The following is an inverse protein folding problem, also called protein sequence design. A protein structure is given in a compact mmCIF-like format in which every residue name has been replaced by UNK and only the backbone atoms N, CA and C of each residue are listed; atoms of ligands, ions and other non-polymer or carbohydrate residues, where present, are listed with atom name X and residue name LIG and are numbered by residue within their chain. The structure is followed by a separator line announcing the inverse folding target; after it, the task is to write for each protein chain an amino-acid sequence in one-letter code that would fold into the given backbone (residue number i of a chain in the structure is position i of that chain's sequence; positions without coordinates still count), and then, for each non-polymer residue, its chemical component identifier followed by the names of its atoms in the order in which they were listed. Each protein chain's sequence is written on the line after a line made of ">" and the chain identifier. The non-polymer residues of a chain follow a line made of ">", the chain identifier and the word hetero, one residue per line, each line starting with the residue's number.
data_IF_031896978756
#
_entry.id   IF_031896978756
#
_cell.length_a   1.000
_cell.length_b   1.000
_cell.length_c   1.000
_cell.angle_alpha   90.00
_cell.angle_beta   90.00
_cell.angle_gamma   90.00
#
_symmetry.space_group_name_H-M   'P 1'
#
loop_
_entity.id
_entity.type
_entity.pdbx_description
1 polymer ?
#
# COMPACT_ATOMS: atom_id res chain seq x y z
N UNK A 1 35.47 -34.85 24.00
CA UNK A 1 34.28 -35.26 23.60
C UNK A 1 33.20 -33.80 23.42
N UNK A 2 33.54 -32.91 24.81
CA UNK A 2 33.21 -31.50 24.61
C UNK A 2 33.43 -30.79 23.35
N UNK A 3 34.75 -30.96 22.93
CA UNK A 3 35.54 -29.71 21.64
C UNK A 3 34.06 -30.64 20.36
N UNK A 4 33.82 -31.54 20.05
CA UNK A 4 32.93 -31.52 18.92
C UNK A 4 31.33 -30.80 19.19
N UNK A 5 31.02 -30.85 20.20
CA UNK A 5 29.87 -29.68 20.66
C UNK A 5 30.11 -28.39 20.08
N UNK A 6 30.96 -28.17 20.37
CA UNK A 6 31.72 -26.70 20.63
C UNK A 6 31.66 -26.86 19.04
N UNK A 7 32.06 -27.43 18.26
CA UNK A 7 32.33 -27.42 16.71
C UNK A 7 31.29 -27.20 16.07
N UNK A 8 30.41 -27.89 15.92
CA UNK A 8 28.81 -28.05 15.45
C UNK A 8 27.83 -27.03 16.20
N UNK A 9 28.32 -25.80 17.02
CA UNK A 9 27.51 -24.99 17.50
C UNK A 9 28.14 -23.28 16.81
N UNK A 10 29.27 -23.98 17.11
CA UNK A 10 29.81 -22.64 15.69
C UNK A 10 29.72 -22.56 14.52
N UNK A 11 29.57 -24.13 13.83
CA UNK A 11 28.61 -24.47 12.51
C UNK A 11 27.38 -23.56 12.51
N UNK A 12 26.24 -24.05 13.13
CA UNK A 12 25.30 -23.68 13.18
C UNK A 12 24.94 -22.33 13.73
N UNK A 13 25.99 -22.04 14.60
CA UNK A 13 26.15 -19.97 14.54
C UNK A 13 26.33 -19.53 12.86
N UNK A 14 27.39 -20.14 12.81
CA UNK A 14 27.76 -19.57 11.18
C UNK A 14 26.90 -19.47 10.16
N UNK A 15 26.01 -21.10 9.89
CA UNK A 15 24.71 -20.73 9.19
C UNK A 15 23.75 -19.68 9.40
N UNK A 16 23.30 -19.72 10.50
CA UNK A 16 22.07 -18.92 10.79
C UNK A 16 22.48 -17.60 10.38
N UNK A 17 23.89 -16.59 11.16
CA UNK A 17 24.61 -15.34 10.56
C UNK A 17 24.66 -15.35 9.22
N UNK A 18 24.87 -16.86 8.59
CA UNK A 18 24.71 -16.18 6.73
C UNK A 18 23.57 -16.14 6.39
N UNK A 19 22.30 -17.30 6.97
CA UNK A 19 20.78 -17.15 6.75
C UNK A 19 20.64 -15.41 6.75
N UNK A 20 20.84 -14.69 7.50
CA UNK A 20 20.58 -13.72 8.34
C UNK A 20 20.91 -12.50 7.51
N UNK A 21 22.13 -12.80 7.42
CA UNK A 21 22.30 -11.78 6.52
C UNK A 21 21.92 -11.68 4.61
N UNK A 22 22.01 -13.00 4.24
CA UNK A 22 21.50 -13.16 3.07
C UNK A 22 19.38 -12.13 2.96
N UNK A 23 18.90 -12.69 4.49
CA UNK A 23 17.60 -11.78 4.29
C UNK A 23 17.61 -10.73 4.56
N UNK A 24 18.82 -9.99 5.37
CA UNK A 24 18.86 -8.67 5.46
C UNK A 24 19.08 -8.40 4.03
N UNK A 25 19.82 -8.89 3.25
CA UNK A 25 20.44 -8.04 1.75
C UNK A 25 19.49 -8.06 0.45
N UNK A 26 18.21 -9.03 1.04
CA UNK A 26 17.17 -9.64 -0.06
C UNK A 26 16.45 -8.01 0.75
N UNK A 27 15.74 -7.38 1.74
CA UNK A 27 15.25 -6.60 2.77
C UNK A 27 15.62 -5.01 2.00
N UNK A 28 16.97 -5.12 2.30
CA UNK A 28 17.38 -3.64 1.84
C UNK A 28 17.23 -3.56 0.37
N UNK A 29 17.65 -4.72 -0.81
CA UNK A 29 17.00 -4.58 -2.39
C UNK A 29 15.61 -4.14 -2.08
N UNK A 30 14.63 -4.96 -1.87
CA UNK A 30 13.48 -4.78 -1.42
C UNK A 30 12.63 -3.51 -1.00
N UNK A 31 13.44 -2.48 -0.04
CA UNK A 31 13.08 -1.40 0.14
C UNK A 31 14.19 -0.11 -0.56
N UNK A 32 15.42 -0.86 -1.18
CA UNK A 32 15.29 0.13 -2.32
C UNK A 32 14.76 0.49 -3.56
N UNK A 33 14.35 -0.74 -3.59
CA UNK A 33 13.37 -1.19 -4.82
C UNK A 33 11.94 -0.14 -4.86
N UNK A 34 11.24 -0.61 -3.61
CA UNK A 34 10.37 0.37 -3.32
C UNK A 34 9.81 1.89 -3.17
N UNK A 35 11.50 2.42 -2.41
CA UNK A 35 11.75 3.67 -2.72
C UNK A 35 12.03 4.34 -4.03
N UNK A 36 12.58 3.47 -4.87
CA UNK A 36 13.09 3.95 -6.46
C UNK A 36 11.58 3.82 -7.27
N UNK A 37 10.66 3.13 -7.10
CA UNK A 37 9.31 2.86 -7.28
C UNK A 37 8.79 4.10 -7.18
N UNK A 38 8.71 4.19 -5.78
CA UNK A 38 7.49 5.14 -5.16
C UNK A 38 8.22 6.68 -5.35
N UNK A 39 9.18 7.03 -5.82
CA UNK A 39 10.59 7.55 -6.70
C UNK A 39 9.79 7.95 -7.61
N UNK A 40 9.58 7.40 -9.11
CA UNK A 40 9.23 7.75 -10.04
C UNK A 40 7.33 7.28 -9.99
N UNK A 41 6.70 6.82 -9.74
CA UNK A 41 5.50 6.48 -9.72
C UNK A 41 4.70 7.65 -8.95
N UNK A 42 5.31 8.69 -7.90
CA UNK A 42 4.59 9.17 -6.56
C UNK A 42 3.79 10.42 -7.51
N UNK A 43 4.06 10.90 -8.83
CA UNK A 43 3.83 12.29 -9.54
C UNK A 43 3.12 11.65 -10.51
N UNK A 44 2.86 10.37 -11.31
CA UNK A 44 1.83 10.40 -11.92
C UNK A 44 0.47 9.75 -11.36
N UNK A 45 0.67 9.03 -10.50
CA UNK A 45 0.20 8.48 -9.63
C UNK A 45 -1.03 9.85 -8.67
N UNK A 46 0.05 11.03 -8.40
CA UNK A 46 -1.08 11.46 -7.73
C UNK A 46 -1.81 12.62 -8.73
N UNK A 47 -1.93 12.51 -10.42
CA UNK A 47 -2.11 13.10 -11.14
C UNK A 47 -3.26 12.53 -11.42
N UNK A 48 -3.01 11.15 -11.57
CA UNK A 48 -4.24 10.18 -12.18
C UNK A 48 -5.61 9.92 -11.35
N UNK A 49 -4.93 10.20 -9.76
CA UNK A 49 -5.77 10.72 -8.29
C UNK A 49 -7.12 11.05 -9.04
N UNK A 50 -6.14 12.50 -9.32
CA UNK A 50 -6.75 14.18 -9.33
C UNK A 50 -7.87 13.74 -10.52
N UNK A 51 -7.55 13.50 -12.09
CA UNK A 51 -8.33 13.27 -12.90
C UNK A 51 -9.42 12.09 -12.51
N UNK A 52 -9.24 10.88 -12.10
CA UNK A 52 -10.28 9.89 -11.53
C UNK A 52 -11.26 10.89 -11.04
N UNK A 53 -10.87 12.09 -9.73
CA UNK A 53 -12.19 12.06 -9.63
C UNK A 53 -12.74 13.08 -10.14
N UNK A 54 -11.91 14.15 -10.80
CA UNK A 54 -13.45 14.96 -11.97
C UNK A 54 -13.93 14.19 -12.83
N UNK A 55 -13.69 12.92 -13.32
CA UNK A 55 -14.43 11.84 -14.29
C UNK A 55 -15.34 11.16 -13.99
N UNK A 56 -14.96 10.56 -12.44
CA UNK A 56 -16.20 10.17 -11.29
C UNK A 56 -17.03 11.37 -11.22
N UNK A 57 -16.95 12.40 -10.46
CA UNK A 57 -17.92 13.16 -10.17
C UNK A 57 -18.94 13.83 -11.68
N UNK A 58 -18.42 13.77 -12.61
CA UNK A 58 -19.08 14.50 -14.04
C UNK A 58 -19.86 12.91 -14.08
N UNK A 59 -19.25 12.17 -14.44
CA UNK A 59 -20.14 10.54 -14.59
C UNK A 59 -20.86 10.65 -13.85
N UNK A 60 -21.28 10.54 -12.39
CA UNK A 60 -22.17 10.93 -11.15
C UNK A 60 -23.33 11.68 -11.93
N UNK A 61 -22.75 12.96 -12.25
CA UNK A 61 -23.63 14.07 -12.15
C UNK A 61 -24.23 13.86 -14.02
N UNK A 62 -23.91 13.28 -14.57
CA UNK A 62 -24.46 12.55 -15.80
C UNK A 62 -25.12 11.87 -15.43
N UNK A 63 -25.06 10.26 -14.71
CA UNK A 63 -25.95 9.90 -14.13
C UNK A 63 -27.65 10.20 -13.81
N UNK A 64 -26.97 11.45 -12.88
CA UNK A 64 -28.46 11.77 -12.07
C UNK A 64 -29.24 12.86 -13.14
N UNK A 65 -28.60 13.22 -14.01
CA UNK A 65 -28.96 13.90 -15.07
C UNK A 65 -30.13 12.80 -15.95
N UNK A 66 -29.78 11.97 -16.27
CA UNK A 66 -30.64 10.93 -17.40
C UNK A 66 -31.76 10.26 -16.16
N UNK A 67 -31.38 10.46 -14.88
CA UNK A 67 -32.55 9.61 -13.64
C UNK A 67 -33.67 10.47 -14.28
N UNK A 68 -33.10 11.65 -14.39
CA UNK A 68 -34.24 12.99 -14.02
C UNK A 68 -35.39 13.23 -15.53
N UNK A 69 -34.80 13.15 -17.20
CA UNK A 69 -35.50 12.87 -18.04
C UNK A 69 -35.59 11.52 -18.19
N UNK A 70 -35.96 10.57 -17.27
CA UNK A 70 -36.34 8.90 -17.77
C UNK A 70 -35.88 8.75 -19.22
N UNK A 71 -35.08 9.17 -19.97
CA UNK A 71 -34.86 8.99 -21.57
C UNK A 71 -34.25 8.00 -21.13
N UNK A 72 -34.17 7.02 -22.37
CA UNK A 72 -33.29 5.66 -22.45
C UNK A 72 -32.74 4.70 -21.81
N UNK A 73 -33.68 3.94 -21.24
CA UNK A 73 -32.87 3.35 -20.10
C UNK A 73 -31.68 2.23 -20.24
N UNK A 74 -31.53 2.01 -21.76
CA UNK A 74 -30.31 1.02 -22.04
C UNK A 74 -28.68 2.07 -21.85
N UNK A 75 -28.98 3.29 -22.24
CA UNK A 75 -27.93 4.42 -21.50
C UNK A 75 -27.58 4.58 -20.41
N UNK A 76 -28.56 4.39 -19.42
CA UNK A 76 -28.36 4.70 -17.83
C UNK A 76 -27.91 3.30 -17.39
N UNK A 77 -28.32 1.89 -17.75
CA UNK A 77 -27.59 0.64 -17.51
C UNK A 77 -26.13 0.36 -17.89
N UNK A 78 -26.13 1.36 -18.87
CA UNK A 78 -24.60 1.27 -19.17
C UNK A 78 -23.60 1.88 -18.51
N UNK A 79 -24.10 3.23 -18.40
CA UNK A 79 -22.98 4.35 -17.65
C UNK A 79 -23.35 3.95 -15.79
N UNK A 80 -24.20 3.26 -15.31
CA UNK A 80 -24.00 2.56 -14.03
C UNK A 80 -23.31 1.24 -14.36
N UNK A 81 -23.15 0.81 -15.03
CA UNK A 81 -22.07 -0.26 -15.41
C UNK A 81 -20.88 0.17 -14.98
N UNK A 82 -20.72 0.83 -15.94
CA UNK A 82 -19.33 1.37 -16.47
C UNK A 82 -18.59 2.78 -14.89
N UNK A 83 -19.66 2.90 -14.08
CA UNK A 83 -19.45 3.62 -12.73
C UNK A 83 -18.71 2.60 -11.74
N UNK A 84 -20.08 1.40 -11.45
CA UNK A 84 -19.17 0.17 -10.86
C UNK A 84 -18.12 -0.10 -11.26
N UNK A 85 -17.55 -0.42 -12.37
CA UNK A 85 -16.31 -1.01 -13.11
C UNK A 85 -15.47 -0.05 -12.46
N UNK A 86 -15.49 1.45 -12.37
CA UNK A 86 -14.70 2.40 -12.22
C UNK A 86 -14.15 1.93 -10.47
N UNK A 87 -15.25 2.02 -9.57
CA UNK A 87 -15.62 1.48 -8.26
C UNK A 87 -14.55 0.70 -8.07
N UNK A 88 -15.27 -0.34 -8.50
CA UNK A 88 -14.35 -1.95 -8.83
C UNK A 88 -12.80 -1.64 -8.68
N UNK A 89 -12.40 -0.92 -9.53
CA UNK A 89 -10.90 -0.98 -10.11
C UNK A 89 -10.34 0.01 -9.38
N UNK A 90 -10.45 0.71 -8.79
CA UNK A 90 -10.21 1.80 -7.51
C UNK A 90 -9.87 0.78 -6.21
N UNK A 91 -10.97 0.25 -5.99
CA UNK A 91 -11.06 -0.81 -5.12
C UNK A 91 -10.30 -2.01 -4.94
N UNK A 92 -9.81 -2.59 -5.68
CA UNK A 92 -8.60 -3.27 -6.25
C UNK A 92 -7.12 -2.58 -6.28
N UNK A 93 -7.16 -1.78 -6.72
CA UNK A 93 -5.65 -1.22 -6.84
C UNK A 93 -5.72 -0.40 -5.46
N UNK A 94 -6.42 -0.20 -4.21
CA UNK A 94 -6.21 0.25 -2.70
C UNK A 94 -6.00 -1.01 -1.65
N UNK A 95 -6.97 -2.17 -1.99
CA UNK A 95 -6.51 -3.54 -1.60
C UNK A 95 -5.53 -3.98 -1.93
N UNK A 96 -4.84 -3.90 -2.85
CA UNK A 96 -3.67 -4.71 -3.13
C UNK A 96 -2.31 -3.38 -2.39
N UNK A 97 -2.75 -2.38 -2.28
CA UNK A 97 -1.95 -1.27 -1.26
C UNK A 97 -1.68 -2.22 0.06
N UNK A 98 -2.86 -2.19 0.65
CA UNK A 98 -3.42 -2.52 2.08
C UNK A 98 -2.65 -3.67 2.00
N UNK A 99 -2.89 -4.63 1.52
CA UNK A 99 -2.28 -6.40 1.77
C UNK A 99 -0.43 -5.96 1.71
N UNK A 100 -0.03 -5.08 0.55
CA UNK A 100 1.64 -5.03 0.64
C UNK A 100 1.88 -4.37 2.05
N UNK A 101 0.90 -3.36 2.55
CA UNK A 101 1.63 -2.83 4.00
C UNK A 101 0.95 -3.97 5.24
N UNK A 102 0.16 -4.47 5.22
CA UNK A 102 -0.28 -5.63 6.35
C UNK A 102 0.72 -6.71 5.61
N UNK A 103 1.41 -6.99 5.02
CA UNK A 103 2.46 -8.26 5.07
C UNK A 103 3.81 -7.80 5.60
N UNK A 104 3.81 -6.18 5.30
CA UNK A 104 5.19 -5.78 5.88
C UNK A 104 4.80 -5.80 7.34
N UNK A 105 3.80 -5.30 7.88
CA UNK A 105 3.31 -5.25 9.48
C UNK A 105 3.63 -7.19 9.94
N UNK A 106 2.99 -7.79 9.12
CA UNK A 106 3.41 -8.77 9.68
C UNK A 106 4.52 -9.91 9.71
N UNK A 107 5.58 -9.36 8.95
CA UNK A 107 7.01 -9.14 8.72
C UNK A 107 7.33 -8.93 10.15
N UNK A 108 7.54 -7.64 10.70
CA UNK A 108 7.85 -6.93 11.72
C UNK A 108 7.35 -7.66 12.89
N UNK A 109 5.78 -8.17 12.90
CA UNK A 109 5.69 -8.57 14.31
C UNK A 109 6.53 -9.89 14.37
N UNK A 110 6.48 -10.60 13.36
CA UNK A 110 7.31 -12.30 13.59
C UNK A 110 8.66 -11.95 13.55
N UNK A 111 9.03 -10.84 13.08
CA UNK A 111 10.69 -10.60 13.98
C UNK A 111 10.69 -10.22 15.12
N UNK A 112 9.83 -9.38 15.24
CA UNK A 112 9.68 -8.65 17.01
C UNK A 112 9.62 -9.58 18.04
N UNK A 113 8.47 -10.66 18.05
CA UNK A 113 8.40 -11.51 18.90
C UNK A 113 9.49 -12.89 18.75
N UNK A 114 10.45 -12.81 17.59
CA UNK A 114 11.60 -13.58 17.53
C UNK A 114 12.54 -13.53 19.15
N UNK A 115 13.41 -13.95 19.20
CA UNK A 115 14.53 -14.09 20.73
C UNK A 115 15.71 -13.20 19.81
N UNK A 116 15.29 -12.19 18.82
CA UNK A 116 16.48 -11.18 18.66
C UNK A 116 17.16 -10.55 19.52
N UNK A 117 16.44 -10.21 21.07
CA UNK A 117 17.92 -9.84 22.31
C UNK A 117 18.81 -11.09 22.74
N UNK A 118 18.26 -12.22 22.37
CA UNK A 118 19.75 -13.21 22.47
C UNK A 118 20.83 -13.85 21.68
N UNK A 119 20.63 -12.69 20.25
CA UNK A 119 21.19 -12.60 19.65
C UNK A 119 22.61 -11.93 19.75
N UNK A 120 23.76 -11.90 19.34
CA UNK A 120 25.13 -11.43 19.87
C UNK A 120 25.03 -9.48 19.55
N UNK A 121 25.32 -9.06 19.76
CA UNK A 121 25.29 -7.80 19.68
C UNK A 121 25.37 -6.76 19.18
N UNK A 122 26.42 -7.51 17.69
CA UNK A 122 26.41 -6.84 16.31
C UNK A 122 25.15 -7.24 15.37
N UNK A 123 24.68 -8.55 15.66
CA UNK A 123 23.53 -9.00 15.15
C UNK A 123 22.48 -8.42 15.67
N UNK A 124 22.21 -7.82 17.04
CA UNK A 124 21.02 -7.36 17.48
C UNK A 124 20.81 -5.95 16.98
N UNK A 125 21.79 -5.20 17.18
CA UNK A 125 21.87 -3.58 16.43
C UNK A 125 21.43 -3.72 14.85
N UNK A 126 21.74 -4.46 14.25
CA UNK A 126 21.27 -4.53 13.30
C UNK A 126 20.10 -4.69 12.61
N UNK A 127 19.37 -5.92 13.71
CA UNK A 127 18.08 -6.67 13.18
C UNK A 127 17.03 -5.14 13.90
N UNK A 128 17.15 -4.19 14.64
CA UNK A 128 16.45 -3.33 15.80
C UNK A 128 16.73 -2.10 14.49
N UNK A 129 17.54 -1.90 13.40
CA UNK A 129 17.84 -1.16 12.38
C UNK A 129 16.71 -1.68 11.42
N UNK A 130 16.49 -2.98 11.29
CA UNK A 130 15.94 -3.10 10.17
C UNK A 130 14.09 -3.32 10.48
N UNK A 131 14.27 -3.75 11.92
CA UNK A 131 12.74 -3.50 12.67
C UNK A 131 12.25 -2.14 12.41
N UNK A 132 13.15 -1.02 13.42
CA UNK A 132 12.95 0.07 13.01
C UNK A 132 12.32 1.01 11.51
N UNK A 133 13.13 0.00 10.19
CA UNK A 133 12.78 0.56 8.97
C UNK A 133 11.83 -0.24 8.23
N UNK A 134 11.43 -0.83 9.00
CA UNK A 134 10.13 -1.98 8.62
C UNK A 134 8.65 -1.38 9.26
N UNK A 135 9.34 -0.90 10.68
CA UNK A 135 8.07 -0.23 11.33
C UNK A 135 8.09 1.58 10.50
N UNK A 136 8.54 2.04 9.60
CA UNK A 136 8.35 3.24 8.91
C UNK A 136 7.38 2.48 7.67
N UNK A 137 6.37 2.96 7.51
CA UNK A 137 5.03 2.58 6.77
C UNK A 137 5.80 2.51 5.20
N UNK A 138 5.75 1.54 4.54
CA UNK A 138 6.08 1.27 3.44
C UNK A 138 4.80 2.17 2.40
N UNK A 139 4.30 3.20 2.82
CA UNK A 139 3.08 4.18 2.54
C UNK A 139 3.43 4.79 1.26
N UNK A 140 2.76 4.33 0.13
CA UNK A 140 2.26 4.90 -0.54
C UNK A 140 2.09 6.59 -0.22
N UNK A 141 2.50 7.35 0.23
CA UNK A 141 1.97 8.68 1.01
C UNK A 141 1.74 9.71 -1.18
N UNK A 142 0.38 9.63 -1.29
CA UNK A 142 0.31 10.71 -2.54
C UNK A 142 -0.12 12.05 -2.07
N UNK A 143 0.07 13.19 -3.12
CA UNK A 143 -0.41 14.28 -2.54
C UNK A 143 0.18 15.20 -1.13
N UNK A 144 1.64 15.13 -0.86
CA UNK A 144 2.41 15.15 0.09
C UNK A 144 2.01 14.41 1.22
N UNK A 145 1.26 13.44 1.34
CA UNK A 145 1.07 12.55 2.17
C UNK A 145 -0.35 12.45 2.75
N UNK A 146 -1.46 13.41 2.15
CA UNK A 146 -3.01 13.76 2.10
C UNK A 146 -3.81 12.58 1.70
N UNK A 147 -3.24 11.54 0.76
CA UNK A 147 -3.86 10.35 0.79
C UNK A 147 -3.01 9.46 0.40
N UNK A 148 -2.84 8.09 1.70
CA UNK A 148 -2.23 7.04 1.49
C UNK A 148 -2.92 6.04 0.40
N UNK A 149 -2.13 5.19 -0.13
CA UNK A 149 -2.72 4.05 -1.03
C UNK A 149 -2.97 2.58 -0.55
N UNK A 150 -4.06 3.12 0.73
CA UNK A 150 -4.82 1.62 1.24
C UNK A 150 -6.24 2.38 1.70
N UNK A 151 -6.76 1.32 2.59
CA UNK A 151 -8.48 1.91 2.40
C UNK A 151 -9.17 2.66 2.78
N UNK A 152 -8.32 3.45 3.75
CA UNK A 152 -8.48 4.82 4.02
C UNK A 152 -8.38 6.17 3.23
N UNK A 153 -7.57 5.99 2.43
CA UNK A 153 -7.19 6.68 0.82
C UNK A 153 -8.73 6.20 -0.16
N UNK A 154 -8.59 5.26 -0.60
CA UNK A 154 -10.29 4.72 -0.79
C UNK A 154 -11.58 5.57 -0.24
N UNK A 155 -11.25 5.63 0.70
CA UNK A 155 -12.82 6.17 1.55
C UNK A 155 -12.59 7.20 1.12
N UNK A 156 -11.38 8.38 1.11
CA UNK A 156 -11.23 9.86 1.54
C UNK A 156 -11.14 9.80 -0.26
N UNK A 157 -10.77 9.08 -1.10
CA UNK A 157 -11.14 9.65 -2.50
C UNK A 157 -12.81 9.86 -3.02
N UNK A 158 -13.80 8.74 -2.66
CA UNK A 158 -15.14 8.41 -2.17
C UNK A 158 -15.82 9.68 -1.64
N UNK A 159 -15.27 9.70 -0.73
CA UNK A 159 -16.07 10.91 0.05
C UNK A 159 -15.45 12.76 -0.87
N UNK A 160 -14.65 12.61 -1.59
CA UNK A 160 -13.87 13.79 -2.32
C UNK A 160 -14.90 14.19 -3.86
N UNK A 161 -15.20 13.03 -4.31
CA UNK A 161 -16.36 12.60 -5.55
C UNK A 161 -17.77 12.66 -5.17
N UNK A 162 -17.58 12.78 -4.37
CA UNK A 162 -19.23 12.75 -3.89
C UNK A 162 -19.58 14.91 -3.13
N UNK A 163 -18.65 14.75 -2.78
CA UNK A 163 -18.45 16.25 -2.21
C UNK A 163 -18.19 17.58 -4.11
N UNK A 164 -17.86 16.66 -4.68
CA UNK A 164 -17.75 17.66 -5.90
C UNK A 164 -19.26 17.14 -6.63
N UNK A 165 -19.70 16.07 -6.86
CA UNK A 165 -20.78 16.20 -7.31
C UNK A 165 -21.43 17.06 -6.65
N UNK A 166 -21.80 17.17 -5.55
CA UNK A 166 -22.97 18.14 -4.57
C UNK A 166 -22.93 19.03 -4.75
N UNK A 167 -21.48 19.70 -4.85
CA UNK A 167 -21.22 21.19 -5.69
C UNK A 167 -22.13 21.24 -6.95
N UNK A 168 -21.21 20.22 -7.55
CA UNK A 168 -22.00 20.57 -9.33
C UNK A 168 -23.82 20.65 -9.48
N UNK A 169 -24.12 19.45 -8.41
CA UNK A 169 -25.79 19.78 -8.15
C UNK A 169 -25.73 21.21 -7.75
N UNK A 170 -25.31 21.28 -6.64
CA UNK A 170 -25.94 22.57 -6.15
C UNK A 170 -26.17 23.66 -7.10
N UNK A 171 -25.11 23.87 -8.17
CA UNK A 171 -25.12 25.66 -8.53
C UNK A 171 -26.06 25.34 -10.23
N UNK A 172 -27.43 24.14 -9.78
CA UNK A 172 -27.96 24.19 -10.87
C UNK A 172 -29.23 24.19 -10.31
#
# INVERSE_FOLDING_TARGET
>A
MDTYKGQNEIEIYYIICTKLIKAIEVYKLAVKFFKWANGIYKIPYTITIFLYVLDVSVQLYYVVYMLQQLENIYKLCINLILLIGKFCFLFLITYLGQNIENHSNEVFEKCYDSLWYTAPVATRKLLLIIMINIMKPCQCKMFGGLFKGNIEGFAQIIRICISYFMSLYSTQ
#
